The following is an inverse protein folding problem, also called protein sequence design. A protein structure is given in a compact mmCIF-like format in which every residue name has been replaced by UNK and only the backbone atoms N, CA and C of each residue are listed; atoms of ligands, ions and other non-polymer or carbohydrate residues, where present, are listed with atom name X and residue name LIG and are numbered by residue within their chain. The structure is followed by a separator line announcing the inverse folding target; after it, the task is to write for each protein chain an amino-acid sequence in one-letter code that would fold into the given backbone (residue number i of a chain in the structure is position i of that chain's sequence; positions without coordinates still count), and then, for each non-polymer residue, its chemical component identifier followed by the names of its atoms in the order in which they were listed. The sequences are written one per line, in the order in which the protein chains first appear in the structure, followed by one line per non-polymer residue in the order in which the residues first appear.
data_IF_494446683760
#
_entry.id   IF_494446683760
#
_cell.length_a   1.000
_cell.length_b   1.000
_cell.length_c   1.000
_cell.angle_alpha   90.00
_cell.angle_beta   90.00
_cell.angle_gamma   90.00
#
_symmetry.space_group_name_H-M   'P 1'
#
loop_
_entity.id
_entity.type
_entity.pdbx_description
1 polymer ?
#
# COMPACT_ATOMS: atom_id res chain seq x y z
N UNK A 1 12.53 5.85 2.98
CA UNK A 1 13.70 5.28 3.59
C UNK A 1 14.29 6.31 4.58
N UNK A 2 14.93 6.12 5.80
CA UNK A 2 15.46 7.32 6.37
C UNK A 2 16.98 6.20 6.59
N UNK A 3 18.17 7.02 6.24
CA UNK A 3 19.31 6.59 6.24
C UNK A 3 20.13 7.30 6.91
N UNK A 4 21.00 6.89 7.97
CA UNK A 4 21.68 7.98 8.64
C UNK A 4 23.12 7.41 8.30
N UNK A 5 23.86 5.92 7.77
CA UNK A 5 24.67 5.83 7.70
C UNK A 5 24.37 4.29 6.55
N UNK A 6 25.62 4.14 5.06
CA UNK A 6 25.22 3.15 4.11
C UNK A 6 25.29 1.89 4.59
N UNK A 7 25.94 2.10 5.81
CA UNK A 7 26.69 0.58 6.12
C UNK A 7 26.09 -0.62 7.65
N UNK A 8 24.97 0.91 8.02
CA UNK A 8 24.82 0.06 9.38
C UNK A 8 23.58 -1.25 8.49
N UNK A 9 23.02 -1.98 9.58
CA UNK A 9 21.74 -2.67 9.52
C UNK A 9 20.64 -2.10 9.03
N UNK A 10 19.49 -2.28 8.97
CA UNK A 10 18.72 -1.93 8.73
C UNK A 10 17.19 -2.57 9.56
N UNK A 11 16.58 -2.03 10.84
CA UNK A 11 15.44 -2.30 11.11
C UNK A 11 14.44 -2.43 10.48
N UNK A 12 13.01 -2.96 10.52
CA UNK A 12 12.17 -2.96 10.15
C UNK A 12 11.41 -2.34 10.99
N UNK A 13 10.82 -1.43 10.77
CA UNK A 13 9.88 -0.49 11.62
C UNK A 13 8.17 0.18 10.58
N UNK A 14 7.43 0.49 11.78
CA UNK A 14 6.48 0.91 11.19
C UNK A 14 5.52 2.31 11.71
N UNK A 15 5.07 2.94 11.39
CA UNK A 15 4.63 4.48 11.58
C UNK A 15 2.97 4.02 11.67
N UNK A 16 2.30 4.54 12.56
CA UNK A 16 1.00 4.73 11.92
C UNK A 16 0.04 5.95 11.27
N UNK A 17 -0.02 5.62 10.61
CA UNK A 17 -0.79 6.84 9.54
C UNK A 17 -2.50 6.55 9.25
N UNK A 18 -3.09 7.67 9.34
CA UNK A 18 -4.15 8.07 9.74
C UNK A 18 -4.26 8.14 7.76
N UNK A 19 -5.51 7.45 6.80
CA UNK A 19 -5.67 7.93 5.47
C UNK A 19 -6.93 9.20 5.84
N UNK A 20 -6.56 10.52 5.49
CA UNK A 20 -6.99 11.71 5.49
C UNK A 20 -8.36 11.43 5.31
N UNK A 21 -9.58 10.95 6.14
CA UNK A 21 -11.19 11.41 5.96
C UNK A 21 -11.15 13.00 5.54
N UNK A 22 -11.91 13.20 4.99
CA UNK A 22 -12.39 14.62 4.38
C UNK A 22 -13.49 15.32 5.38
N UNK A 23 -13.94 14.23 6.10
CA UNK A 23 -15.22 14.67 7.25
C UNK A 23 -14.56 14.64 8.71
N UNK A 24 -13.03 14.02 8.97
CA UNK A 24 -12.73 14.39 10.38
C UNK A 24 -13.46 13.36 11.05
N UNK A 25 -13.99 12.32 10.60
CA UNK A 25 -14.41 10.80 11.70
C UNK A 25 -13.59 10.06 11.83
N UNK A 26 -13.73 10.38 13.89
CA UNK A 26 -12.24 9.56 14.15
C UNK A 26 -12.65 7.91 14.33
N UNK A 27 -13.16 7.23 13.43
CA UNK A 27 -13.30 5.62 12.86
C UNK A 27 -12.37 5.52 12.08
N UNK A 28 -11.06 5.89 11.65
CA UNK A 28 -10.24 5.71 10.54
C UNK A 28 -9.62 4.70 10.88
N UNK A 29 -9.66 2.86 10.24
CA UNK A 29 -8.49 2.24 10.10
C UNK A 29 -7.18 2.37 10.36
N UNK A 30 -6.60 2.71 11.13
CA UNK A 30 -5.13 2.84 11.85
C UNK A 30 -4.46 1.83 10.97
N UNK A 31 -4.21 2.28 9.71
CA UNK A 31 -2.78 1.45 8.67
C UNK A 31 -1.89 1.76 9.42
N UNK A 32 -0.61 0.84 9.01
CA UNK A 32 0.71 0.64 9.61
C UNK A 32 1.43 0.92 8.45
N UNK A 33 2.22 1.95 8.15
CA UNK A 33 3.20 1.89 7.06
C UNK A 33 4.54 1.73 7.54
N UNK A 34 4.92 0.29 7.54
CA UNK A 34 6.73 -0.38 7.00
C UNK A 34 7.34 -0.08 6.57
N UNK A 35 8.44 0.52 6.88
CA UNK A 35 9.57 0.70 6.30
C UNK A 35 11.05 0.10 6.72
N UNK A 36 12.22 -0.25 6.28
CA UNK A 36 13.02 -0.13 6.44
C UNK A 36 14.39 1.25 6.98
N UNK A 37 14.70 1.18 8.03
CA UNK A 37 15.23 2.35 8.32
C UNK A 37 16.54 2.03 9.51
N UNK A 38 17.86 2.13 9.85
CA UNK A 38 18.33 2.63 10.80
C UNK A 38 19.08 3.30 11.35
N UNK A 39 17.95 4.57 11.62
CA UNK A 39 17.62 5.87 12.40
C UNK A 39 18.35 5.26 14.18
N UNK A 40 18.78 6.36 14.35
CA UNK A 40 18.61 6.07 16.17
C UNK A 40 17.39 5.92 16.90
N UNK A 41 17.44 5.02 18.08
CA UNK A 41 16.26 4.33 18.56
C UNK A 41 15.30 6.11 19.39
N UNK A 42 16.15 7.23 19.97
CA UNK A 42 15.24 8.24 20.57
C UNK A 42 14.77 8.77 19.11
N UNK A 43 15.61 8.86 18.03
CA UNK A 43 15.07 9.47 17.17
C UNK A 43 14.13 8.80 16.27
N UNK A 44 14.01 7.15 16.46
CA UNK A 44 12.54 6.51 16.39
C UNK A 44 11.56 6.77 17.24
N UNK A 45 11.56 7.44 18.30
CA UNK A 45 10.55 7.71 19.46
C UNK A 45 10.06 8.59 19.18
N UNK A 46 10.86 9.68 18.68
CA UNK A 46 10.18 10.92 18.48
C UNK A 46 9.74 10.99 17.62
N UNK A 47 9.57 9.96 16.37
CA UNK A 47 8.71 10.18 15.21
C UNK A 47 7.99 9.00 15.37
N UNK A 48 7.86 8.25 15.98
CA UNK A 48 6.75 7.56 16.76
C UNK A 48 6.83 6.13 15.89
N UNK A 49 7.99 5.73 15.47
CA UNK A 49 8.00 4.38 14.68
C UNK A 49 8.38 3.05 15.72
N UNK A 50 7.93 2.15 15.47
CA UNK A 50 7.61 0.87 16.34
C UNK A 50 8.33 -0.42 15.47
N UNK A 51 9.21 -1.10 16.28
CA UNK A 51 10.01 -2.02 15.79
C UNK A 51 9.46 -3.26 15.40
N UNK A 52 9.52 -3.36 14.40
CA UNK A 52 8.66 -5.30 13.87
C UNK A 52 10.20 -5.91 14.16
N UNK A 53 9.99 -6.51 15.44
CA UNK A 53 11.36 -7.94 15.42
C UNK A 53 11.14 -8.89 14.65
N UNK A 54 12.16 -9.44 14.43
CA UNK A 54 12.37 -10.85 13.12
C UNK A 54 11.44 -11.31 13.61
N UNK A 55 11.35 -11.91 14.59
CA UNK A 55 10.20 -12.94 15.51
C UNK A 55 8.86 -12.45 15.01
N UNK A 56 8.32 -11.55 14.37
CA UNK A 56 6.98 -11.23 13.82
C UNK A 56 7.12 -10.91 12.17
N UNK A 57 7.58 -11.35 11.78
CA UNK A 57 8.22 -11.63 9.97
C UNK A 57 6.79 -12.13 9.66
N UNK A 58 6.70 -13.65 10.24
CA UNK A 58 5.62 -14.52 9.42
C UNK A 58 4.28 -14.23 9.69
N UNK A 59 4.06 -13.81 11.00
CA UNK A 59 2.91 -12.66 11.47
C UNK A 59 2.96 -11.04 11.63
N UNK A 60 3.31 -10.35 10.85
CA UNK A 60 3.20 -8.87 11.08
C UNK A 60 2.01 -8.78 11.51
N UNK A 61 2.22 -7.28 12.15
CA UNK A 61 0.92 -6.15 12.07
C UNK A 61 -0.07 -6.66 11.68
N UNK A 62 -1.26 -6.73 11.88
CA UNK A 62 -2.84 -6.10 11.50
C UNK A 62 -2.32 -4.74 10.55
N UNK A 63 -3.07 -4.71 9.39
CA UNK A 63 -3.10 -3.20 8.36
C UNK A 63 -1.68 -2.68 8.54
N UNK A 64 -0.92 -3.70 8.21
CA UNK A 64 1.00 -3.28 7.59
C UNK A 64 1.03 -3.44 6.45
N UNK A 65 1.06 -2.04 5.81
CA UNK A 65 1.65 -2.01 4.39
C UNK A 65 3.01 -1.65 4.29
N UNK A 66 4.05 -2.47 3.36
CA UNK A 66 5.12 -1.73 2.92
C UNK A 66 5.21 -1.30 1.74
N UNK A 67 6.19 -0.26 1.28
CA UNK A 67 6.75 0.35 0.19
C UNK A 67 5.42 1.00 -0.56
N UNK A 68 4.24 1.04 -0.19
CA UNK A 68 3.09 1.66 -0.88
C UNK A 68 3.52 2.91 -1.69
N UNK A 69 3.13 3.30 -2.66
CA UNK A 69 2.98 4.93 -3.21
C UNK A 69 1.78 5.67 -2.66
N UNK A 70 0.97 5.49 -1.88
CA UNK A 70 -0.20 5.57 -1.57
C UNK A 70 -0.77 4.68 -0.63
N UNK A 71 -1.11 5.36 0.56
CA UNK A 71 -1.13 5.80 1.67
C UNK A 71 0.60 6.10 2.10
N UNK A 72 0.89 7.52 2.33
CA UNK A 72 2.55 7.71 2.78
C UNK A 72 2.18 8.91 3.60
N UNK A 73 3.34 8.18 4.59
CA UNK A 73 3.13 9.10 5.82
C UNK A 73 4.27 10.43 5.27
N UNK A 74 3.59 11.47 5.84
CA UNK A 74 5.29 12.80 5.52
C UNK A 74 6.21 11.94 6.47
N UNK A 75 7.12 12.77 5.72
CA UNK A 75 9.05 12.56 6.27
C UNK A 75 8.94 14.11 7.01
N UNK A 76 9.81 13.68 8.18
CA UNK A 76 10.64 14.06 9.11
C UNK A 76 12.17 14.45 9.04
N UNK A 77 12.34 15.64 8.98
CA UNK A 77 13.77 15.99 8.92
C UNK A 77 14.32 16.56 9.70
N UNK A 78 16.07 16.34 10.61
CA UNK A 78 16.39 17.34 11.83
C UNK A 78 18.03 17.49 11.23
N UNK A 79 18.10 18.23 11.24
CA UNK A 79 20.06 18.37 11.25
C UNK A 79 20.39 18.52 12.54
N UNK A 80 21.32 17.34 12.78
CA UNK A 80 21.87 17.62 13.93
C UNK A 80 23.79 18.00 13.94
N UNK A 81 24.85 18.33 14.65
CA UNK A 81 25.67 19.37 13.94
C UNK A 81 26.28 18.60 13.20
N UNK A 82 26.57 17.16 13.20
CA UNK A 82 27.23 16.57 11.91
C UNK A 82 26.25 15.49 11.23
N UNK A 83 25.27 15.66 11.40
CA UNK A 83 24.02 14.65 11.00
C UNK A 83 22.86 14.98 10.79
N UNK A 84 22.33 14.61 9.61
CA UNK A 84 21.17 14.47 9.20
C UNK A 84 20.07 12.99 9.44
N UNK A 85 19.28 13.75 10.12
CA UNK A 85 18.12 12.47 10.51
C UNK A 85 17.21 12.82 9.45
N UNK A 86 16.79 11.64 8.39
CA UNK A 86 15.35 12.00 7.59
C UNK A 86 14.59 10.66 7.45
N UNK A 87 13.40 10.67 8.45
CA UNK A 87 12.47 9.38 7.81
C UNK A 87 11.46 9.95 7.98
N UNK A 88 10.40 8.72 7.98
CA UNK A 88 8.79 9.06 8.22
C UNK A 88 8.63 8.96 9.63
N UNK A 89 7.34 10.01 9.66
CA UNK A 89 6.89 10.06 11.08
C UNK A 89 5.30 9.93 11.19
N UNK A 90 5.14 9.23 12.10
CA UNK A 90 3.51 8.93 12.46
C UNK A 90 2.42 9.94 12.68
N UNK A 91 1.62 10.10 12.42
CA UNK A 91 0.46 10.63 12.20
C UNK A 91 0.33 11.70 13.74
N UNK A 92 0.42 10.84 14.54
CA UNK A 92 0.35 11.15 16.38
C UNK A 92 1.35 12.25 16.80
N UNK A 93 2.19 11.80 15.86
CA UNK A 93 3.82 12.49 15.92
C UNK A 93 4.34 13.58 15.20
N UNK A 94 3.38 14.35 14.75
CA UNK A 94 4.07 15.42 13.49
C UNK A 94 3.78 16.85 14.57
N UNK A 95 3.03 16.61 15.71
CA UNK A 95 3.12 17.93 16.79
C UNK A 95 4.32 17.81 17.65
N UNK A 96 4.45 16.69 17.99
CA UNK A 96 5.68 16.44 19.21
C UNK A 96 7.46 16.65 18.75
N UNK A 97 7.37 16.29 16.96
CA UNK A 97 8.21 16.03 16.15
C UNK A 97 8.25 17.33 15.79
N UNK A 98 7.27 18.33 15.60
CA UNK A 98 7.74 19.95 15.08
C UNK A 98 8.64 20.34 16.46
N UNK A 99 8.12 20.46 17.51
CA UNK A 99 8.45 20.76 19.29
C UNK A 99 10.00 20.02 19.22
N UNK A 100 9.68 19.16 18.90
CA UNK A 100 11.36 18.65 18.87
C UNK A 100 12.58 19.06 17.88
N UNK A 101 12.28 19.75 17.18
CA UNK A 101 12.97 20.71 16.16
C UNK A 101 12.91 20.10 14.19
N UNK A 102 11.91 19.12 14.07
CA UNK A 102 12.16 18.27 13.20
C UNK A 102 10.70 19.38 12.21
N UNK A 103 11.52 19.45 11.01
CA UNK A 103 11.32 20.13 10.09
C UNK A 103 10.09 18.87 9.09
N UNK A 104 9.09 18.63 9.39
CA UNK A 104 7.90 18.26 8.28
C UNK A 104 8.16 18.31 6.83
N UNK A 105 7.92 17.85 6.01
CA UNK A 105 8.00 17.85 4.97
C UNK A 105 6.30 17.65 4.20
N UNK A 106 5.99 18.18 3.18
CA UNK A 106 4.64 18.29 2.41
C UNK A 106 4.31 16.82 2.48
N UNK A 107 2.80 16.36 2.60
CA UNK A 107 2.06 15.46 2.18
C UNK A 107 2.35 15.29 0.79
N UNK A 108 2.61 13.95 -0.13
CA UNK A 108 2.20 13.64 -1.18
C UNK A 108 1.06 13.93 -2.05
N UNK A 109 1.21 14.50 -3.17
CA UNK A 109 -0.47 14.33 -3.36
C UNK A 109 -0.70 13.02 -4.22
N UNK A 110 -2.71 13.15 -3.87
CA UNK A 110 -3.14 11.93 -3.69
C UNK A 110 -3.06 11.65 -5.41
N UNK A 111 -3.18 10.23 -5.34
CA UNK A 111 -3.65 9.38 -7.05
C UNK A 111 -4.67 10.33 -7.33
N UNK A 112 -5.05 9.96 -8.21
CA UNK A 112 -5.71 10.64 -9.18
C UNK A 112 -7.51 9.75 -9.23
N UNK A 113 -7.88 9.25 -8.30
CA UNK A 113 -8.96 8.07 -8.81
C UNK A 113 -9.59 7.80 -9.69
N UNK A 114 -9.45 6.83 -10.48
CA UNK A 114 -10.39 6.64 -11.51
C UNK A 114 -11.72 6.09 -11.51
N UNK A 115 -12.99 6.98 -11.03
CA UNK A 115 -14.09 6.11 -10.87
C UNK A 115 -14.67 5.27 -12.10
N UNK A 116 -15.71 3.93 -12.44
CA UNK A 116 -15.99 3.51 -13.08
C UNK A 116 -17.06 4.52 -13.92
N UNK A 117 -17.17 4.16 -15.04
CA UNK A 117 -18.45 4.90 -15.24
C UNK A 117 -17.36 6.41 -16.01
N UNK A 118 -16.69 7.01 -15.53
CA UNK A 118 -15.83 8.54 -15.68
C UNK A 118 -15.40 8.14 -16.99
N UNK A 119 -15.85 9.17 -17.99
CA UNK A 119 -15.75 8.82 -19.64
C UNK A 119 -14.24 9.31 -19.98
N UNK A 120 -13.50 9.96 -19.02
CA UNK A 120 -12.72 10.61 -19.20
C UNK A 120 -11.14 9.90 -19.08
N UNK A 121 -11.46 9.13 -19.01
CA UNK A 121 -10.18 7.89 -19.04
C UNK A 121 -10.25 6.18 -19.63
N UNK A 122 -9.07 6.01 -19.85
CA UNK A 122 -8.82 4.44 -20.20
C UNK A 122 -8.67 3.53 -19.26
N UNK A 123 -8.87 3.85 -17.92
CA UNK A 123 -8.31 2.69 -16.99
C UNK A 123 -9.29 3.28 -15.79
N UNK A 124 -9.92 1.69 -14.88
CA UNK A 124 -10.35 2.37 -14.40
C UNK A 124 -9.59 1.86 -12.92
N UNK A 125 -9.92 2.50 -11.61
CA UNK A 125 -9.41 1.92 -10.20
C UNK A 125 -10.33 0.63 -9.96
N UNK A 126 -9.71 -0.05 -9.50
CA UNK A 126 -10.05 -1.51 -9.23
C UNK A 126 -9.13 -1.65 -7.96
N UNK A 127 -10.18 -2.52 -6.66
CA UNK A 127 -9.06 -3.65 -5.63
C UNK A 127 -9.92 -4.45 -5.10
N UNK A 128 -9.21 -5.21 -4.50
CA UNK A 128 -8.89 -6.60 -3.99
C UNK A 128 -8.55 -6.08 -2.79
N UNK A 129 -9.68 -7.12 -1.05
CA UNK A 129 -9.03 -6.82 0.21
C UNK A 129 -8.38 -7.78 0.38
N UNK A 130 -7.42 -7.21 1.28
CA UNK A 130 -6.37 -8.42 1.84
C UNK A 130 -5.59 -7.93 3.12
N UNK A 131 -5.85 -8.85 4.04
CA UNK A 131 -5.51 -8.90 5.45
C UNK A 131 -6.25 -7.15 6.10
N UNK A 132 -7.86 -6.79 5.57
CA UNK A 132 -7.67 -5.56 5.88
C UNK A 132 -7.66 -4.92 5.17
N UNK A 133 -6.90 -4.56 4.37
CA UNK A 133 -6.32 -3.36 3.49
C UNK A 133 -6.76 -3.54 2.07
N UNK A 134 -7.80 -2.69 1.59
CA UNK A 134 -7.87 -2.10 0.26
C UNK A 134 -7.15 -2.18 -0.99
N UNK A 135 -6.66 -3.10 -1.62
CA UNK A 135 -5.46 -2.80 -2.32
C UNK A 135 -5.67 -2.50 -3.70
N UNK A 136 -5.34 -0.84 -4.44
CA UNK A 136 -5.81 -0.61 -5.26
C UNK A 136 -4.91 -0.87 -6.26
N UNK A 137 -5.32 -0.88 -7.78
CA UNK A 137 -4.44 -0.80 -8.69
C UNK A 137 -5.72 -0.16 -9.91
N UNK A 138 -5.13 0.25 -10.97
CA UNK A 138 -5.71 0.96 -12.34
C UNK A 138 -5.56 -0.03 -13.34
N UNK A 139 -6.86 -1.00 -13.77
CA UNK A 139 -7.29 -1.71 -14.68
C UNK A 139 -7.02 -0.89 -16.18
N UNK A 140 -6.47 -1.28 -17.36
CA UNK A 140 -7.25 -0.68 -18.52
C UNK A 140 -8.94 -1.42 -18.28
N UNK A 141 -9.45 -0.45 -19.46
CA UNK A 141 -11.22 -0.97 -19.51
C UNK A 141 -11.28 -2.17 -20.58
N UNK A 142 -10.67 -2.03 -21.16
CA UNK A 142 -10.40 -2.98 -22.49
C UNK A 142 -10.29 -4.59 -21.49
N UNK A 143 -9.23 -4.74 -20.77
CA UNK A 143 -8.79 -5.79 -20.13
C UNK A 143 -9.56 -5.95 -19.01
N UNK A 144 -10.37 -5.38 -18.21
CA UNK A 144 -11.30 -5.45 -17.24
C UNK A 144 -12.65 -5.92 -18.41
N UNK A 145 -12.81 -5.54 -19.58
CA UNK A 145 -13.82 -5.94 -19.92
C UNK A 145 -13.91 -7.46 -20.49
N UNK A 146 -12.75 -7.84 -20.64
CA UNK A 146 -12.17 -9.44 -21.22
C UNK A 146 -11.71 -10.18 -20.19
N UNK A 147 -11.83 -9.72 -18.40
CA UNK A 147 -12.17 -10.45 -17.45
C UNK A 147 -13.49 -10.56 -17.32
N UNK A 148 -14.64 -9.88 -17.56
CA UNK A 148 -15.83 -9.26 -17.89
C UNK A 148 -16.43 -9.85 -16.24
N UNK A 149 -17.28 -11.05 -16.20
CA UNK A 149 -18.16 -11.47 -14.77
C UNK A 149 -17.21 -12.12 -14.06
N UNK A 150 -16.40 -12.75 -14.68
CA UNK A 150 -15.12 -13.67 -13.35
C UNK A 150 -14.66 -12.55 -12.21
N UNK A 151 -14.87 -11.16 -12.49
CA UNK A 151 -14.36 -9.97 -11.65
C UNK A 151 -14.92 -10.46 -9.96
N UNK A 152 -16.07 -10.17 -10.54
CA UNK A 152 -16.46 -10.35 -9.10
C UNK A 152 -15.76 -11.68 -8.46
N UNK A 153 -15.96 -12.86 -9.12
CA UNK A 153 -15.41 -14.21 -8.60
C UNK A 153 -13.78 -14.06 -8.14
N UNK A 154 -13.19 -13.18 -8.93
CA UNK A 154 -11.92 -13.47 -8.16
C UNK A 154 -11.96 -12.05 -7.44
N UNK A 155 -13.19 -11.30 -6.59
CA UNK A 155 -12.88 -10.51 -5.46
C UNK A 155 -12.43 -9.28 -6.19
N UNK A 156 -12.57 -9.06 -7.18
CA UNK A 156 -11.81 -7.25 -7.85
C UNK A 156 -13.58 -6.80 -7.63
N UNK A 157 -12.81 -5.93 -7.19
CA UNK A 157 -14.07 -4.87 -6.91
C UNK A 157 -14.02 -3.30 -7.61
N UNK A 158 -15.23 -2.80 -8.08
CA UNK A 158 -14.76 -1.24 -8.66
C UNK A 158 -14.39 -0.70 -7.42
N UNK A 159 -13.53 0.55 -7.45
CA UNK A 159 -13.53 1.80 -6.50
C UNK A 159 -14.39 2.71 -7.15
N UNK A 160 -15.20 2.96 -5.91
CA UNK A 160 -16.01 4.26 -5.52
C UNK A 160 -15.41 5.57 -5.34
N UNK A 161 -16.04 6.73 -5.20
CA UNK A 161 -15.54 7.64 -4.79
C UNK A 161 -15.29 7.29 -3.26
N UNK A 162 -15.73 7.29 -2.31
CA UNK A 162 -15.83 6.68 -1.07
C UNK A 162 -14.46 6.01 -0.45
N UNK A 163 -13.98 4.75 -1.25
CA UNK A 163 -12.90 4.48 -1.30
C UNK A 163 -11.69 4.80 -1.11
N UNK A 164 -11.82 6.15 -1.85
CA UNK A 164 -10.65 6.90 -2.07
C UNK A 164 -9.70 7.18 -1.01
N UNK A 165 -10.14 7.18 0.43
CA UNK A 165 -9.34 7.45 1.48
C UNK A 165 -9.49 6.17 2.15
N UNK A 166 -9.09 4.53 1.37
CA UNK A 166 -9.05 3.65 2.06
C UNK A 166 -8.16 2.82 1.68
N UNK A 167 -7.88 3.04 -0.19
CA UNK A 167 -7.29 2.76 -1.33
C UNK A 167 -5.62 2.50 -0.90
N UNK A 168 -5.06 1.37 -1.04
CA UNK A 168 -3.39 1.39 -0.57
C UNK A 168 -2.97 0.69 -2.02
N UNK A 169 -2.19 1.75 -2.92
CA UNK A 169 -1.44 2.09 -3.82
C UNK A 169 -0.47 1.21 -4.13
N UNK A 170 0.16 0.26 -4.64
CA UNK A 170 1.75 0.19 -5.10
C UNK A 170 2.00 -0.78 -3.85
N UNK A 171 1.37 -1.14 -2.94
CA UNK A 171 2.20 -2.15 -1.78
C UNK A 171 3.43 -2.68 -1.98
N UNK A 172 4.18 -3.52 -1.46
CA UNK A 172 4.90 -4.14 -1.57
C UNK A 172 4.42 -5.69 -1.15
N UNK A 173 4.34 -5.25 0.41
CA UNK A 173 3.40 -6.15 1.47
C UNK A 173 2.06 -4.98 1.76
N UNK A 174 1.29 -6.00 2.52
CA UNK A 174 0.72 -7.11 1.42
C UNK A 174 0.38 -6.83 -0.12
N UNK A 175 1.37 -8.37 -0.82
CA UNK A 175 0.71 -7.96 -2.14
C UNK A 175 -0.13 -9.27 -2.37
N UNK A 176 -1.25 -8.81 -2.92
CA UNK A 176 -2.05 -9.68 -3.60
C UNK A 176 -1.83 -10.74 -4.76
N UNK A 177 -2.29 -11.99 -4.64
CA UNK A 177 -1.80 -12.84 -5.84
C UNK A 177 -2.27 -12.82 -6.96
N UNK A 178 -1.39 -13.11 -8.03
CA UNK A 178 -2.11 -12.81 -9.50
C UNK A 178 -2.83 -14.08 -10.14
N UNK A 179 -3.77 -13.45 -10.85
CA UNK A 179 -4.17 -14.94 -11.95
C UNK A 179 -4.14 -14.30 -13.36
N UNK A 180 -3.64 -15.43 -14.03
CA UNK A 180 -3.54 -15.36 -15.36
C UNK A 180 -5.04 -16.17 -16.36
N UNK A 181 -5.54 -15.22 -17.36
CA UNK A 181 -6.40 -16.26 -18.09
C UNK A 181 -5.31 -16.51 -19.32
N UNK A 182 -5.75 -17.24 -20.80
CA UNK A 182 -5.46 -17.19 -21.85
C UNK A 182 -6.62 -17.24 -22.82
N UNK A 183 -7.43 -16.40 -23.57
CA UNK A 183 -8.18 -16.55 -24.33
C UNK A 183 -7.91 -16.13 -25.92
N UNK A 184 -8.81 -16.62 -26.67
CA UNK A 184 -8.44 -16.28 -28.02
C UNK A 184 -9.09 -15.30 -28.41
N UNK A 185 -8.92 -14.13 -29.12
CA UNK A 185 -9.41 -12.94 -29.43
C UNK A 185 -8.94 -12.55 -30.80
N UNK A 186 -10.09 -12.31 -31.83
CA UNK A 186 -10.17 -12.55 -33.26
C UNK A 186 -8.79 -13.18 -33.86
N UNK A 187 -8.44 -14.53 -33.77
CA UNK A 187 -7.16 -15.66 -33.84
C UNK A 187 -6.13 -15.56 -33.30
N UNK A 188 -5.87 -14.33 -32.18
CA UNK A 188 -4.72 -13.98 -31.69
C UNK A 188 -4.75 -14.85 -30.08
N UNK A 189 -3.69 -15.64 -29.25
CA UNK A 189 -3.93 -16.03 -27.87
C UNK A 189 -3.69 -14.45 -27.18
N UNK A 190 -4.58 -14.07 -26.45
CA UNK A 190 -4.18 -13.16 -25.63
C UNK A 190 -4.07 -13.65 -24.29
N UNK A 191 -3.43 -13.38 -23.52
CA UNK A 191 -3.22 -13.64 -21.58
C UNK A 191 -3.57 -12.35 -21.31
N UNK A 192 -4.36 -12.52 -20.52
CA UNK A 192 -4.73 -11.29 -19.35
C UNK A 192 -4.69 -11.86 -18.14
N UNK A 193 -3.83 -10.89 -17.21
CA UNK A 193 -3.22 -10.88 -16.04
C UNK A 193 -3.81 -9.85 -14.55
N UNK A 194 -4.50 -10.41 -13.75
CA UNK A 194 -5.29 -9.80 -12.80
C UNK A 194 -4.31 -9.77 -11.43
N UNK A 195 -4.55 -9.02 -10.48
CA UNK A 195 -4.68 -9.46 -8.68
C UNK A 195 -6.11 -10.15 -8.46
N UNK A 196 -6.38 -11.09 -7.93
CA UNK A 196 -7.08 -11.73 -6.67
C UNK A 196 -6.98 -11.83 -5.68
N UNK A 197 -8.30 -11.81 -4.83
CA UNK A 197 -8.37 -12.24 -3.16
C UNK A 197 -8.04 -13.25 -2.67
N UNK A 198 -6.80 -13.47 -2.02
CA UNK A 198 -6.36 -14.65 -1.87
C UNK A 198 -7.55 -15.61 -0.80
N UNK A 199 -8.59 -14.80 -0.78
CA UNK A 199 -9.41 -15.83 0.04
C UNK A 199 -10.31 -16.36 -0.63
N UNK A 200 -10.27 -16.53 -2.04
CA UNK A 200 -11.53 -17.26 -3.02
C UNK A 200 -10.49 -18.35 -2.80
N UNK A 201 -11.78 -19.34 -2.82
CA UNK A 201 -11.19 -21.03 -2.59
C UNK A 201 -10.81 -21.73 -3.93
N UNK A 202 -11.34 -20.89 -4.64
CA UNK A 202 -11.20 -21.70 -6.11
C UNK A 202 -11.34 -20.15 -7.37
N UNK A 203 -10.07 -20.51 -8.22
CA UNK A 203 -10.27 -19.79 -9.54
C UNK A 203 -11.45 -20.08 -10.31
N UNK A 204 -12.07 -19.23 -11.18
CA UNK A 204 -13.01 -19.21 -12.06
C UNK A 204 -12.74 -20.12 -13.34
N UNK A 205 -13.35 -20.67 -14.40
CA UNK A 205 -12.91 -21.47 -15.02
C UNK A 205 -11.71 -20.87 -15.67
N UNK A 206 -10.42 -21.39 -16.31
CA UNK A 206 -9.39 -21.14 -17.26
C UNK A 206 -8.73 -19.99 -16.84
N UNK A 207 -8.74 -19.78 -15.22
CA UNK A 207 -7.85 -18.62 -14.94
C UNK A 207 -6.68 -19.76 -13.86
N UNK A 208 -5.17 -19.33 -14.08
CA UNK A 208 -5.04 -20.21 -13.09
C UNK A 208 -3.81 -19.11 -12.74
N UNK A 209 -3.44 -19.43 -11.21
CA UNK A 209 -2.12 -18.89 -10.34
C UNK A 209 -0.92 -18.31 -11.35
N UNK A 210 -0.30 -17.20 -11.23
CA UNK A 210 0.65 -16.40 -11.57
C UNK A 210 1.35 -16.34 -10.82
N UNK A 211 3.09 -16.72 -10.41
CA UNK A 211 3.97 -16.54 -9.26
C UNK A 211 3.92 -15.22 -9.29
N UNK A 212 3.05 -14.25 -9.25
CA UNK A 212 3.30 -12.74 -8.43
C UNK A 212 2.49 -12.97 -7.49
N UNK A 213 2.83 -12.42 -5.98
CA UNK A 213 2.29 -11.92 -4.90
C UNK A 213 1.93 -12.96 -4.55
N UNK A 214 2.44 -13.62 -3.90
CA UNK A 214 2.59 -14.89 -2.60
C UNK A 214 3.14 -14.18 -1.83
N UNK A 215 2.11 -14.52 -0.29
CA UNK A 215 2.77 -13.78 0.57
C UNK A 215 4.08 -14.20 1.38
N UNK A 216 4.95 -13.42 0.50
CA UNK A 216 6.16 -14.23 1.18
C UNK A 216 6.16 -13.28 2.07
N UNK A 217 6.32 -14.09 3.11
CA UNK A 217 6.98 -13.71 4.68
C UNK A 217 8.12 -12.84 4.90
N UNK A 218 7.83 -11.59 5.50
CA UNK A 218 9.24 -10.32 5.51
C UNK A 218 10.59 -10.87 5.74
#
# INVERSE_FOLDING_TARGET
MGSQSKYKSKDLVYVNIKIPDPEGGDGAVGLKYGFFTNIPAGNRSDLGQVAIPPTDYADPPTALIIGASFPKPRRASRRETQRFTSSFVGVDKIASAKVAGYRIGKTKARSKLKVAGSGSYFVETVYVTIRGIKYGWNIPKVSKAHIGGDAAALGIRNAAASDRDELCFGANFPKPPRANKSATVSNEVQTYSTFYDPSTESLPSGWQPSGGGVYSIL
#
